data_IF_375633043145
#
_entry.id   IF_375633043145
#
_cell.length_a   1.000
_cell.length_b   1.000
_cell.length_c   1.000
_cell.angle_alpha   90.00
_cell.angle_beta   90.00
_cell.angle_gamma   90.00
#
_symmetry.space_group_name_H-M   'P 1'
#
loop_
_entity.id
_entity.type
_entity.pdbx_description
1 polymer ?
#
# COMPACT_ATOMS: atom_id res chain seq x y z
N UNK A 1 -7.96 -4.25 2.97
CA UNK A 1 -6.99 -5.16 2.88
C UNK A 1 -7.10 -6.06 1.67
N UNK A 2 -6.21 -6.84 0.85
CA UNK A 2 -5.70 -6.78 -0.41
C UNK A 2 -4.36 -8.36 -0.22
N UNK A 3 -4.24 -9.24 0.04
CA UNK A 3 -3.16 -9.82 -0.22
C UNK A 3 -2.23 -10.37 -1.60
N UNK A 4 -0.92 -10.38 -1.56
CA UNK A 4 -0.59 -10.97 -3.08
C UNK A 4 0.70 -11.56 -2.94
N UNK A 5 0.86 -12.41 -3.55
CA UNK A 5 2.43 -12.83 -4.25
C UNK A 5 3.05 -11.82 -4.65
N UNK A 6 4.53 -11.78 -3.89
CA UNK A 6 5.56 -10.98 -5.27
C UNK A 6 6.14 -11.96 -6.55
N UNK A 7 7.14 -11.60 -7.15
CA UNK A 7 8.22 -12.27 -7.60
C UNK A 7 8.94 -13.33 -7.43
N UNK A 8 9.29 -13.00 -6.32
CA UNK A 8 10.05 -14.09 -5.42
C UNK A 8 9.74 -15.04 -4.47
N UNK A 9 8.06 -14.90 -5.12
CA UNK A 9 6.76 -16.39 -4.20
C UNK A 9 7.12 -15.28 -2.57
N UNK A 10 6.96 -14.16 -1.53
CA UNK A 10 6.86 -14.21 -0.70
C UNK A 10 5.35 -13.28 -0.76
N UNK A 11 4.48 -13.46 0.32
CA UNK A 11 3.14 -13.01 0.41
C UNK A 11 3.42 -11.82 1.01
N UNK A 12 2.90 -10.65 0.40
CA UNK A 12 2.35 -9.31 0.71
C UNK A 12 1.17 -9.07 1.33
N UNK A 13 0.89 -8.49 2.11
CA UNK A 13 -0.07 -7.37 2.67
C UNK A 13 -0.38 -6.33 1.81
N UNK A 14 -1.44 -5.85 0.94
CA UNK A 14 -1.57 -4.37 0.92
C UNK A 14 -3.25 -3.82 1.76
N UNK A 15 -2.77 -2.82 2.67
CA UNK A 15 -3.35 -2.16 3.02
C UNK A 15 -3.46 -0.86 3.29
N UNK A 16 -4.32 -0.13 4.48
CA UNK A 16 -4.63 1.42 4.17
C UNK A 16 -4.27 1.69 5.08
N UNK A 17 -3.15 3.05 5.70
CA UNK A 17 -2.74 3.61 6.39
C UNK A 17 -3.00 5.00 6.73
N UNK A 18 -3.62 5.42 7.71
CA UNK A 18 -3.76 7.23 7.96
C UNK A 18 -2.83 7.94 9.17
N UNK A 19 -2.38 8.63 8.26
CA UNK A 19 -1.64 9.63 8.79
C UNK A 19 -2.78 11.18 9.55
N UNK A 20 -2.59 10.97 11.18
CA UNK A 20 -3.02 12.02 11.88
C UNK A 20 -2.63 13.33 11.84
N UNK A 21 -1.96 13.60 10.90
CA UNK A 21 -1.13 15.02 10.40
C UNK A 21 -2.64 15.96 9.93
N UNK A 22 -2.01 17.36 10.53
CA UNK A 22 -3.29 18.35 10.16
C UNK A 22 -3.95 18.65 8.88
N UNK A 23 -3.10 18.24 8.00
CA UNK A 23 -3.27 18.57 6.71
C UNK A 23 -4.14 17.31 6.09
N UNK A 24 -5.68 17.68 5.44
CA UNK A 24 -6.57 17.33 5.24
C UNK A 24 -6.66 16.67 3.92
N UNK A 25 -5.33 16.87 3.31
CA UNK A 25 -4.88 16.03 1.71
C UNK A 25 -3.95 14.79 2.24
N UNK A 26 -4.44 14.04 1.42
CA UNK A 26 -4.16 12.80 1.47
C UNK A 26 -3.81 12.22 2.89
N UNK A 27 -4.65 11.58 3.81
CA UNK A 27 -4.83 11.72 4.95
C UNK A 27 -4.94 10.02 4.34
N UNK A 28 -5.46 9.22 3.43
CA UNK A 28 -4.91 7.53 3.34
C UNK A 28 -4.20 7.37 2.02
N UNK A 29 -3.33 6.84 2.74
CA UNK A 29 -2.09 6.05 1.97
C UNK A 29 -2.16 4.10 1.53
N UNK A 30 -1.52 4.11 0.67
CA UNK A 30 -1.70 2.71 0.61
C UNK A 30 -0.10 2.51 1.48
N UNK A 31 -0.32 0.93 2.11
CA UNK A 31 0.77 0.77 2.69
C UNK A 31 0.95 -0.56 2.33
N UNK A 32 2.06 -1.31 2.26
CA UNK A 32 2.48 -2.66 1.73
C UNK A 32 3.49 -3.03 2.53
N UNK A 33 3.08 -4.74 3.20
CA UNK A 33 3.66 -5.25 4.23
C UNK A 33 3.70 -6.93 3.84
N UNK A 34 5.01 -7.38 4.72
CA UNK A 34 5.45 -8.85 4.04
C UNK A 34 4.01 -9.20 5.49
N UNK A 35 3.66 -10.49 4.73
CA UNK A 35 2.75 -11.09 6.03
C UNK A 35 3.17 -12.04 7.23
N UNK A 36 3.05 -11.00 8.08
CA UNK A 36 3.40 -11.57 9.33
C UNK A 36 3.60 -10.07 10.09
N UNK A 37 4.62 -9.10 9.19
CA UNK A 37 5.49 -7.98 9.50
C UNK A 37 4.85 -6.74 9.14
N UNK A 38 3.45 -6.70 10.21
CA UNK A 38 2.46 -5.24 9.66
C UNK A 38 3.21 -3.60 10.11
N UNK A 39 4.45 -3.77 10.83
CA UNK A 39 5.18 -2.53 11.22
C UNK A 39 6.34 -2.48 10.26
N UNK A 40 7.22 -3.47 9.36
CA UNK A 40 8.10 -3.38 8.34
C UNK A 40 7.79 -3.42 6.87
N UNK A 41 6.43 -2.69 6.84
CA UNK A 41 5.80 -2.24 5.71
C UNK A 41 6.52 -0.64 5.08
N UNK A 42 6.22 -0.79 3.80
CA UNK A 42 6.38 0.26 3.08
C UNK A 42 5.51 1.43 3.00
N UNK A 43 5.34 2.45 3.31
CA UNK A 43 4.03 3.56 2.56
C UNK A 43 4.87 3.84 1.35
N UNK A 44 3.23 3.65 0.57
CA UNK A 44 2.99 4.86 -0.68
C UNK A 44 2.53 6.14 -0.88
N UNK A 45 3.49 7.02 -0.60
CA UNK A 45 3.21 8.13 -0.83
C UNK A 45 2.20 8.90 -1.93
N UNK A 46 3.13 7.80 -3.19
CA UNK A 46 2.81 8.84 -4.25
C UNK A 46 0.81 7.97 -4.15
N UNK A 47 0.35 7.47 -3.66
CA UNK A 47 -0.82 7.12 -3.65
C UNK A 47 -1.32 7.36 -2.72
N UNK A 48 -2.36 8.90 -2.88
CA UNK A 48 -3.26 9.44 -1.73
C UNK A 48 -4.53 9.52 -2.29
N UNK A 49 -5.42 9.57 -0.89
CA UNK A 49 -6.59 9.37 -0.63
C UNK A 49 -7.32 10.74 0.20
N UNK A 50 -8.05 11.19 -0.11
CA UNK A 50 -8.55 12.29 1.79
C UNK A 50 -9.86 11.68 1.43
N UNK A 51 -10.65 10.36 1.09
CA UNK A 51 -11.31 9.42 1.88
C UNK A 51 -10.97 8.37 1.80
N UNK A 52 -11.29 7.76 3.27
CA UNK A 52 -11.23 6.17 3.30
C UNK A 52 -12.40 5.14 2.24
N UNK A 53 -13.06 5.89 1.87
CA UNK A 53 -14.15 4.65 1.45
C UNK A 53 -14.16 4.81 -0.58
N UNK A 54 -12.67 5.96 -0.36
CA UNK A 54 -12.50 6.08 -2.36
C UNK A 54 -11.32 4.91 -2.28
N UNK A 55 -10.11 5.36 -1.02
CA UNK A 55 -9.01 3.97 -0.83
C UNK A 55 -9.32 2.21 -0.54
N UNK A 56 -10.73 2.39 0.16
CA UNK A 56 -10.82 1.32 0.20
C UNK A 56 -11.12 0.43 -1.20
N UNK A 57 -12.26 1.20 -1.88
CA UNK A 57 -12.62 0.61 -3.38
C UNK A 57 -11.52 1.16 -4.31
N UNK A 58 -10.40 1.82 -4.03
CA UNK A 58 -9.56 1.52 -5.27
C UNK A 58 -8.55 0.59 -4.63
N UNK A 59 -7.92 0.59 -3.35
CA UNK A 59 -7.45 -0.83 -3.22
C UNK A 59 -8.12 -2.22 -3.81
N UNK A 60 -9.60 -2.32 -3.46
CA UNK A 60 -10.37 -3.49 -3.17
C UNK A 60 -10.78 -3.82 -5.33
N UNK A 61 -10.42 -2.54 -6.26
CA UNK A 61 -9.75 -2.84 -7.41
C UNK A 61 -8.53 -3.24 -7.90
N UNK A 62 -7.46 -2.80 -7.21
CA UNK A 62 -6.05 -3.04 -7.70
C UNK A 62 -6.23 -4.46 -7.74
N UNK A 63 -5.21 -4.41 -9.27
CA UNK A 63 -4.79 -6.04 -9.91
C UNK A 63 -3.30 -6.15 -9.01
N UNK A 64 -3.26 -7.73 -8.59
CA UNK A 64 -2.05 -8.22 -8.38
C UNK A 64 -1.07 -8.11 -9.07
N UNK A 65 -1.18 -8.24 -10.04
CA UNK A 65 -0.30 -7.61 -11.34
C UNK A 65 0.64 -6.13 -11.06
N UNK A 66 -0.52 -4.81 -10.45
CA UNK A 66 -0.17 -3.41 -10.36
C UNK A 66 0.51 -3.45 -9.12
N UNK A 67 -0.33 -4.42 -7.72
CA UNK A 67 0.82 -4.18 -7.11
C UNK A 67 1.66 -4.68 -6.57
N UNK A 68 2.05 -5.78 -7.55
CA UNK A 68 4.02 -6.47 -7.50
C UNK A 68 4.86 -5.42 -8.18
N UNK A 69 3.71 -4.48 -9.10
CA UNK A 69 4.75 -3.00 -9.97
C UNK A 69 5.04 -2.31 -8.85
N UNK A 70 4.20 -2.00 -8.17
CA UNK A 70 4.28 -0.74 -6.96
C UNK A 70 4.84 -1.39 -6.02
N UNK A 71 5.07 -2.11 -5.74
CA UNK A 71 6.04 -2.90 -4.74
C UNK A 71 7.35 -2.96 -5.20
N UNK A 72 7.66 -3.21 -6.57
CA UNK A 72 8.64 -3.27 -6.77
C UNK A 72 9.63 -1.65 -6.92
N UNK A 73 8.71 -0.92 -7.42
CA UNK A 73 9.02 0.85 -7.54
C UNK A 73 9.28 1.38 -5.64
N UNK A 74 8.64 0.54 -4.67
CA UNK A 74 9.14 0.94 -3.84
C UNK A 74 10.10 0.38 -3.12
N UNK A 75 10.71 -0.52 -3.53
CA UNK A 75 11.61 -1.45 -2.79
C UNK A 75 13.03 -0.46 -3.63
N UNK A 76 13.04 -0.39 -4.91
CA UNK A 76 14.09 0.59 -5.82
C UNK A 76 14.26 2.14 -5.31
N UNK A 77 13.24 1.91 -4.56
CA UNK A 77 13.47 3.70 -3.97
C UNK A 77 14.21 3.84 -2.78
N UNK A 78 13.99 2.76 -1.94
CA UNK A 78 14.11 2.45 -0.57
C UNK A 78 16.08 1.76 -0.32
N UNK A 79 16.51 1.55 -1.31
CA UNK A 79 18.12 1.34 -1.44
C UNK A 79 18.50 2.74 -2.08
#
# INVERSE_FOLDING_TARGET
>A
MRKFTDSDGETWVATLRSDAGLDYKGRHHLYLHPEGAEDEGLPLLDVKWNSQLSAERTLDSMSGVELRRRLRSALGRSA
#
